data_IF_629811457320
#
_entry.id   IF_629811457320
#
_cell.length_a   1.000
_cell.length_b   1.000
_cell.length_c   1.000
_cell.angle_alpha   90.00
_cell.angle_beta   90.00
_cell.angle_gamma   90.00
#
_symmetry.space_group_name_H-M   'P 1'
#
loop_
_entity.id
_entity.type
_entity.pdbx_description
1 polymer ?
#
# COMPACT_ATOMS: atom_id res chain seq x y z
N UNK A 1 22.41 -14.99 17.44
CA UNK A 1 21.57 -14.10 17.99
C UNK A 1 22.24 -13.07 16.99
N UNK A 2 20.75 -13.17 16.17
CA UNK A 2 20.92 -12.11 14.64
C UNK A 2 20.16 -10.84 15.51
N UNK A 3 20.95 -10.14 15.38
CA UNK A 3 20.61 -8.62 16.35
C UNK A 3 19.74 -8.23 15.33
N UNK A 4 18.24 -7.38 15.83
CA UNK A 4 16.93 -6.89 14.79
C UNK A 4 17.54 -5.74 14.69
N UNK A 5 17.80 -5.19 13.07
CA UNK A 5 18.32 -4.14 12.41
C UNK A 5 17.42 -3.00 13.09
N UNK A 6 17.82 -1.96 14.03
CA UNK A 6 17.42 -0.83 14.42
C UNK A 6 17.34 0.24 13.52
N UNK A 7 16.45 0.89 13.36
CA UNK A 7 16.10 1.87 12.48
C UNK A 7 17.51 3.07 12.86
N UNK A 8 18.41 3.57 12.28
CA UNK A 8 19.00 4.76 12.74
C UNK A 8 18.25 5.82 12.12
N UNK A 9 17.35 6.07 12.83
CA UNK A 9 16.15 7.20 11.95
C UNK A 9 16.18 8.65 12.85
N UNK A 10 16.79 9.95 12.74
CA UNK A 10 17.25 10.72 13.13
C UNK A 10 15.70 11.11 13.40
N UNK A 11 15.52 12.32 14.64
CA UNK A 11 14.53 13.19 14.69
C UNK A 11 14.47 13.98 13.53
N UNK A 12 12.82 14.12 12.85
CA UNK A 12 12.85 14.71 11.60
C UNK A 12 13.15 16.85 12.07
N UNK A 13 13.75 17.25 11.39
CA UNK A 13 14.09 18.76 11.40
C UNK A 13 12.58 19.24 10.88
N UNK A 14 12.35 20.53 11.36
CA UNK A 14 11.16 21.01 10.83
C UNK A 14 11.50 21.17 9.12
N UNK A 15 12.46 21.08 8.17
CA UNK A 15 12.34 21.30 6.70
C UNK A 15 12.11 19.81 6.34
N UNK A 16 12.67 19.09 7.22
CA UNK A 16 12.50 17.39 6.54
C UNK A 16 10.82 17.31 6.06
N UNK A 17 10.04 18.20 7.49
CA UNK A 17 8.66 17.88 7.28
C UNK A 17 8.15 18.62 6.40
N UNK A 18 8.60 19.91 6.16
CA UNK A 18 8.32 20.57 4.77
C UNK A 18 8.49 19.95 3.88
N UNK A 19 9.80 18.94 3.06
CA UNK A 19 10.02 18.58 2.39
C UNK A 19 9.27 17.52 1.86
N UNK A 20 8.42 16.78 2.99
CA UNK A 20 7.97 15.25 3.13
C UNK A 20 6.68 16.09 2.83
N UNK A 21 5.97 17.25 3.06
CA UNK A 21 4.96 17.63 2.36
C UNK A 21 4.48 18.67 1.14
N UNK A 22 5.74 18.43 0.58
CA UNK A 22 5.96 19.32 -0.65
C UNK A 22 5.81 17.79 -1.39
N UNK A 23 6.83 16.40 -1.30
CA UNK A 23 6.74 15.21 -1.87
C UNK A 23 5.50 14.76 -1.77
N UNK A 24 4.63 14.77 -1.02
CA UNK A 24 3.13 13.95 -0.43
C UNK A 24 2.27 15.08 -1.65
N UNK A 25 2.39 16.27 -1.63
CA UNK A 25 1.39 17.54 -1.51
C UNK A 25 0.42 17.74 -0.91
N UNK A 26 0.36 17.27 0.30
CA UNK A 26 -0.17 17.42 1.53
C UNK A 26 0.47 17.90 3.03
N UNK A 27 0.36 18.20 4.03
CA UNK A 27 0.54 17.91 5.42
C UNK A 27 1.23 16.88 5.51
N UNK A 28 2.42 16.56 6.00
CA UNK A 28 2.51 15.29 6.74
C UNK A 28 2.25 15.05 7.96
N UNK A 29 2.15 14.04 8.88
CA UNK A 29 1.13 13.84 9.72
C UNK A 29 1.65 12.77 10.51
N UNK A 30 2.17 13.04 11.75
CA UNK A 30 2.72 12.36 12.97
C UNK A 30 4.42 11.62 12.74
N UNK A 31 5.15 12.41 12.41
CA UNK A 31 6.35 11.98 11.73
C UNK A 31 6.94 11.62 12.68
N UNK A 32 7.99 10.74 13.33
CA UNK A 32 8.52 10.40 14.49
C UNK A 32 10.17 10.64 14.82
N UNK A 33 10.44 10.07 12.60
CA UNK A 33 11.87 10.08 12.65
C UNK A 33 12.18 9.86 10.75
N UNK A 34 13.01 9.93 10.24
CA UNK A 34 13.16 9.46 8.54
C UNK A 34 14.14 8.70 8.58
N UNK A 35 13.80 7.66 8.49
CA UNK A 35 14.60 6.00 8.37
C UNK A 35 15.66 5.65 7.32
N UNK A 36 15.26 6.84 5.87
CA UNK A 36 16.12 6.35 5.07
C UNK A 36 15.83 8.26 4.13
N UNK A 37 16.94 8.53 3.83
CA UNK A 37 17.28 9.61 2.92
C UNK A 37 18.55 9.41 1.69
N UNK A 38 18.34 10.22 0.77
CA UNK A 38 18.99 10.55 -0.29
C UNK A 38 20.60 11.06 -0.12
N UNK A 39 21.05 10.80 -1.02
CA UNK A 39 22.49 11.32 -0.79
C UNK A 39 22.62 12.77 -0.69
N UNK A 40 21.62 13.54 -0.88
CA UNK A 40 21.59 15.07 -0.78
C UNK A 40 21.24 14.95 0.66
N UNK A 41 20.69 14.25 1.59
CA UNK A 41 19.90 14.08 2.58
C UNK A 41 18.38 14.51 3.16
N UNK A 42 17.78 15.08 1.47
CA UNK A 42 16.53 14.87 1.03
C UNK A 42 15.64 13.12 1.65
N UNK A 43 14.74 13.37 2.72
CA UNK A 43 13.88 12.31 3.21
C UNK A 43 13.25 11.35 1.87
N UNK A 44 13.26 10.16 1.56
CA UNK A 44 13.04 9.04 1.12
C UNK A 44 11.51 8.57 1.81
N UNK A 45 12.37 8.10 2.88
CA UNK A 45 10.78 7.32 3.73
C UNK A 45 10.65 8.21 5.01
N UNK A 46 9.58 8.64 5.79
CA UNK A 46 9.15 8.84 6.84
C UNK A 46 8.71 7.90 7.60
N UNK A 47 8.65 7.61 8.85
CA UNK A 47 8.25 6.59 9.92
C UNK A 47 7.43 7.49 10.72
N UNK A 48 6.07 7.03 10.47
CA UNK A 48 4.72 7.86 11.25
C UNK A 48 4.18 7.01 12.50
N UNK A 49 3.76 8.01 13.26
CA UNK A 49 2.98 7.06 14.62
C UNK A 49 1.99 5.98 13.91
N UNK A 50 2.20 5.25 14.99
CA UNK A 50 1.14 3.80 14.84
C UNK A 50 -0.62 4.48 15.10
N UNK A 51 -0.64 5.49 15.88
CA UNK A 51 -2.24 6.68 15.91
C UNK A 51 -1.45 7.98 16.14
N UNK A 52 -2.44 8.43 15.23
CA UNK A 52 -2.25 9.93 14.65
C UNK A 52 -2.59 10.62 16.01
N UNK A 53 -2.25 12.14 15.93
CA UNK A 53 -2.52 12.81 17.11
C UNK A 53 -4.90 13.18 17.16
N UNK A 54 -4.49 13.06 16.23
CA UNK A 54 -5.97 12.84 15.89
C UNK A 54 -6.57 11.22 16.49
N UNK A 55 -6.26 10.02 17.11
CA UNK A 55 -6.62 9.49 17.88
C UNK A 55 -7.00 8.29 16.64
N UNK A 56 -6.89 8.41 15.36
CA UNK A 56 -6.92 7.33 14.27
C UNK A 56 -5.88 6.40 14.23
N UNK A 57 -6.07 5.74 14.03
CA UNK A 57 -4.94 3.84 14.00
C UNK A 57 -4.45 4.22 12.86
N UNK A 58 -2.83 4.62 12.34
CA UNK A 58 -2.04 4.42 11.44
C UNK A 58 -1.78 3.17 10.56
N UNK A 59 -1.68 2.13 9.95
CA UNK A 59 -1.25 1.17 9.77
C UNK A 59 0.16 0.97 9.20
N UNK A 60 -0.08 2.38 8.58
CA UNK A 60 1.17 2.44 7.76
C UNK A 60 2.63 3.33 7.95
N UNK A 61 3.69 2.59 8.86
CA UNK A 61 4.38 3.03 9.96
C UNK A 61 5.41 3.64 8.72
N UNK A 62 6.07 2.97 7.37
CA UNK A 62 7.06 3.41 6.52
C UNK A 62 5.95 4.00 5.08
N UNK A 63 6.83 5.28 5.44
CA UNK A 63 5.79 6.36 4.27
C UNK A 63 6.87 6.35 2.97
N UNK A 64 6.62 6.04 2.02
CA UNK A 64 7.50 6.14 0.73
C UNK A 64 7.18 7.32 0.32
N UNK A 65 8.33 8.75 0.10
CA UNK A 65 7.47 9.86 -0.27
C UNK A 65 8.56 10.33 -1.52
N UNK A 66 9.79 10.31 -1.94
CA UNK A 66 10.10 10.97 -2.66
C UNK A 66 9.51 10.62 -3.98
N UNK A 67 8.98 11.35 -4.93
CA UNK A 67 8.46 11.84 -6.41
C UNK A 67 8.51 10.72 -6.89
N UNK A 68 10.05 10.57 -7.72
CA UNK A 68 10.54 9.57 -8.37
C UNK A 68 10.60 8.20 -8.53
N UNK A 69 10.57 7.89 -6.97
CA UNK A 69 10.80 6.69 -6.49
C UNK A 69 9.37 6.10 -6.36
N UNK A 70 8.45 6.72 -6.02
CA UNK A 70 6.56 6.37 -5.87
C UNK A 70 6.33 6.65 -7.74
N UNK A 71 6.65 7.32 -8.46
CA UNK A 71 6.31 7.11 -9.63
C UNK A 71 7.04 5.43 -10.28
N UNK A 72 8.26 5.22 -10.29
CA UNK A 72 9.21 4.81 -10.42
C UNK A 72 8.04 3.03 -9.92
N UNK A 73 8.19 2.77 -8.63
CA UNK A 73 6.84 1.81 -7.94
C UNK A 73 5.76 1.95 -8.55
N UNK A 74 5.29 2.82 -8.40
CA UNK A 74 3.69 2.92 -9.65
C UNK A 74 4.02 2.40 -10.49
N UNK A 75 5.71 2.20 -11.47
CA UNK A 75 5.13 1.59 -13.10
C UNK A 75 5.40 0.54 -12.83
N UNK A 76 5.88 -0.23 -11.93
CA UNK A 76 6.02 -1.84 -11.60
C UNK A 76 4.47 -2.24 -11.37
N UNK A 77 3.99 -2.00 -10.30
CA UNK A 77 2.73 -2.41 -9.77
C UNK A 77 1.73 -2.26 -11.03
N UNK A 78 1.78 -1.03 -12.28
CA UNK A 78 1.11 -1.38 -13.63
C UNK A 78 1.65 -2.26 -14.23
N UNK A 79 2.73 -3.13 -14.19
CA UNK A 79 3.51 -4.01 -15.34
C UNK A 79 3.04 -5.46 -14.52
N UNK A 80 2.24 -5.52 -13.64
CA UNK A 80 1.90 -6.76 -13.03
C UNK A 80 2.77 -7.53 -11.88
N UNK A 81 3.82 -6.94 -11.30
CA UNK A 81 4.68 -7.21 -10.34
C UNK A 81 4.27 -8.26 -9.65
N UNK A 82 3.48 -7.26 -9.00
CA UNK A 82 2.51 -7.43 -7.73
C UNK A 82 1.73 -9.02 -7.69
N UNK A 83 1.64 -9.23 -8.95
CA UNK A 83 0.91 -10.77 -9.23
C UNK A 83 1.46 -11.89 -9.48
N UNK A 84 2.56 -11.75 -10.26
CA UNK A 84 4.32 -11.95 -10.46
C UNK A 84 4.47 -13.24 -8.61
N UNK A 85 4.78 -12.06 -7.89
CA UNK A 85 5.21 -11.93 -6.58
C UNK A 85 4.04 -12.77 -5.70
N UNK A 86 3.14 -12.38 -5.74
CA UNK A 86 2.07 -13.33 -5.21
C UNK A 86 1.61 -15.06 -5.26
N UNK A 87 2.16 -14.86 -6.53
CA UNK A 87 2.12 -16.55 -7.42
C UNK A 87 3.07 -17.19 -7.02
N UNK A 88 4.41 -16.25 -6.62
CA UNK A 88 6.05 -16.99 -5.99
C UNK A 88 5.56 -17.04 -4.37
N UNK A 89 4.52 -16.05 -3.84
CA UNK A 89 4.83 -16.46 -2.33
C UNK A 89 3.82 -17.73 -2.01
N UNK A 90 2.98 -17.93 -2.98
CA UNK A 90 1.68 -19.66 -2.89
C UNK A 90 2.46 -20.60 -3.47
N UNK A 91 3.69 -20.31 -4.31
CA UNK A 91 4.51 -21.91 -4.60
C UNK A 91 5.72 -22.07 -3.87
N UNK A 92 6.47 -21.02 -3.38
CA UNK A 92 7.51 -21.30 -2.58
C UNK A 92 7.81 -20.74 -1.23
N UNK A 93 7.74 -21.69 -0.13
CA UNK A 93 7.93 -21.45 1.17
C UNK A 93 9.08 -21.02 1.90
N UNK A 94 10.02 -21.03 1.16
CA UNK A 94 11.35 -19.98 1.65
C UNK A 94 10.93 -18.72 1.47
N UNK A 95 10.80 -18.33 0.41
CA UNK A 95 10.20 -16.91 0.09
C UNK A 95 9.35 -16.50 0.99
N UNK A 96 8.05 -17.50 1.13
CA UNK A 96 7.10 -17.19 2.17
C UNK A 96 7.64 -16.44 3.09
N UNK A 97 8.60 -17.72 4.05
CA UNK A 97 9.55 -18.00 5.08
C UNK A 97 10.18 -16.29 5.74
N UNK A 98 10.49 -16.07 4.43
CA UNK A 98 11.60 -14.59 4.20
C UNK A 98 10.88 -13.32 4.36
N UNK A 99 9.18 -13.55 3.84
CA UNK A 99 8.37 -12.18 3.83
C UNK A 99 7.43 -12.51 5.24
N UNK A 100 7.31 -13.34 6.32
CA UNK A 100 6.96 -13.73 7.69
C UNK A 100 8.05 -13.07 8.11
N UNK A 101 9.22 -13.27 8.47
CA UNK A 101 10.35 -12.36 8.84
C UNK A 101 10.08 -11.16 8.56
N UNK A 102 10.13 -10.45 7.57
CA UNK A 102 10.08 -9.20 7.04
C UNK A 102 8.60 -8.29 7.75
N UNK A 103 7.44 -9.26 8.44
CA UNK A 103 6.62 -8.93 8.63
C UNK A 103 6.79 -8.74 9.88
N UNK A 104 7.12 -9.25 10.90
CA UNK A 104 7.93 -9.54 12.18
C UNK A 104 8.48 -8.71 12.40
N UNK A 105 9.73 -8.06 11.52
CA UNK A 105 10.27 -6.90 11.80
C UNK A 105 9.75 -5.84 11.49
N UNK A 106 8.70 -5.47 10.66
CA UNK A 106 7.81 -4.46 10.60
C UNK A 106 7.19 -4.29 11.90
N UNK A 107 6.63 -4.92 12.19
CA UNK A 107 6.00 -4.84 13.62
C UNK A 107 6.54 -4.42 14.80
N UNK A 108 8.05 -4.67 15.00
CA UNK A 108 9.02 -4.79 16.04
C UNK A 108 9.43 -3.06 16.04
N UNK A 109 9.59 -2.58 14.49
CA UNK A 109 9.69 -1.29 14.14
C UNK A 109 8.71 -0.45 14.39
N UNK A 110 7.36 -0.64 14.10
CA UNK A 110 5.84 -0.34 14.51
C UNK A 110 6.10 -0.11 15.88
N UNK A 111 6.56 -1.10 16.77
CA UNK A 111 6.44 -0.99 18.64
C UNK A 111 7.00 0.19 18.67
N UNK A 112 8.57 -0.16 18.24
CA UNK A 112 9.58 0.88 18.78
C UNK A 112 8.96 1.86 18.29
N UNK A 113 8.53 2.63 17.02
CA UNK A 113 7.96 4.27 16.73
C UNK A 113 7.40 4.58 17.41
N UNK A 114 5.94 3.67 17.89
CA UNK A 114 5.19 3.79 18.92
C UNK A 114 5.81 4.10 20.33
N UNK A 115 6.84 3.45 20.94
CA UNK A 115 7.45 3.75 21.86
C UNK A 115 8.23 5.73 21.80
N UNK A 116 8.51 5.84 20.78
CA UNK A 116 9.07 7.10 20.44
C UNK A 116 8.61 7.92 20.83
N UNK A 117 7.25 8.02 19.77
CA UNK A 117 5.93 8.80 19.40
C UNK A 117 5.07 8.90 20.98
N UNK A 118 5.43 7.97 22.19
CA UNK A 118 4.44 7.65 23.51
C UNK A 118 2.86 7.83 22.79
N UNK A 119 3.07 7.34 22.05
CA UNK A 119 1.20 5.92 21.27
C UNK A 119 0.57 5.58 22.60
N UNK A 120 1.68 4.83 22.68
CA UNK A 120 1.13 3.39 23.79
C UNK A 120 0.52 2.14 22.32
N UNK A 121 -0.46 1.15 23.17
CA UNK A 121 -0.65 0.10 22.37
C UNK A 121 -1.70 0.95 21.20
N UNK A 122 -1.59 0.37 20.08
CA UNK A 122 -2.70 0.44 18.76
C UNK A 122 -3.48 -1.62 19.01
N UNK A 123 -4.82 -1.20 19.48
CA UNK A 123 -4.86 -2.83 19.06
C UNK A 123 -5.95 -3.40 17.90
N UNK A 124 -6.22 -1.63 17.26
CA UNK A 124 -6.69 -1.84 16.52
C UNK A 124 -6.16 -2.12 15.03
N UNK A 125 -4.62 -2.11 14.90
CA UNK A 125 -3.84 -2.79 13.90
C UNK A 125 -2.93 -3.78 14.69
N UNK A 126 -2.93 -3.95 15.69
CA UNK A 126 -1.94 -5.67 16.03
C UNK A 126 -1.81 -6.69 15.68
N UNK A 127 -0.69 -7.19 15.41
CA UNK A 127 -0.23 -7.91 14.73
C UNK A 127 -0.87 -7.92 13.24
N UNK A 128 -1.22 -6.62 12.84
CA UNK A 128 -1.19 -6.20 11.35
C UNK A 128 -0.15 -5.45 10.55
N UNK A 129 0.77 -5.75 9.35
CA UNK A 129 1.65 -4.90 9.07
C UNK A 129 0.94 -4.09 7.76
N UNK A 130 1.74 -3.49 7.42
CA UNK A 130 1.11 -2.81 5.81
C UNK A 130 1.57 -3.42 4.71
N UNK A 131 0.80 -3.47 3.47
CA UNK A 131 1.47 -3.95 2.42
C UNK A 131 0.90 -5.38 1.84
N UNK A 132 0.39 -5.53 3.09
CA UNK A 132 -0.50 -7.09 3.06
C UNK A 132 0.25 -7.96 3.52
N UNK A 133 1.15 -7.75 3.76
CA UNK A 133 2.27 -9.24 4.35
C UNK A 133 1.45 -9.43 5.38
N UNK A 134 1.85 -10.68 5.44
CA UNK A 134 2.63 -11.46 5.28
C UNK A 134 2.56 -12.72 3.91
N UNK A 135 0.88 -12.97 3.76
CA UNK A 135 0.63 -13.61 3.11
C UNK A 135 0.45 -13.17 1.59
N UNK A 136 0.26 -11.93 1.06
CA UNK A 136 0.46 -11.06 -0.09
C UNK A 136 1.25 -9.95 -0.02
N UNK A 137 1.49 -9.70 -1.39
CA UNK A 137 2.05 -8.28 -1.82
C UNK A 137 0.40 -7.18 -2.23
N UNK A 138 0.15 -6.63 -1.59
CA UNK A 138 -0.91 -5.76 -1.92
C UNK A 138 -0.93 -4.07 -2.74
N UNK A 139 0.39 -3.83 -2.31
CA UNK A 139 1.42 -3.00 -2.73
C UNK A 139 2.60 -2.44 -2.46
N UNK A 140 3.48 -2.40 -3.50
CA UNK A 140 5.02 -2.57 -3.46
C UNK A 140 5.54 -0.85 -2.68
N UNK A 141 4.91 0.25 -2.64
CA UNK A 141 5.16 0.98 -2.07
C UNK A 141 6.03 0.77 -0.35
N UNK A 142 5.19 0.24 0.08
CA UNK A 142 4.92 0.03 1.36
C UNK A 142 6.43 -0.98 2.14
N UNK A 143 6.96 -1.82 0.96
CA UNK A 143 7.81 -2.79 0.76
C UNK A 143 8.87 -2.12 0.67
N UNK A 144 8.97 -1.38 -0.90
CA UNK A 144 10.50 -0.15 -1.03
C UNK A 144 10.33 0.48 0.21
N UNK A 145 9.14 1.52 1.09
CA UNK A 145 9.19 2.14 1.88
C UNK A 145 9.84 1.34 3.47
N UNK A 146 9.44 -0.11 3.68
CA UNK A 146 10.27 -0.57 4.52
C UNK A 146 11.72 -1.33 4.56
N UNK A 147 12.25 -1.80 3.25
CA UNK A 147 13.85 -2.06 2.74
C UNK A 147 14.24 -0.80 2.68
N UNK A 148 14.14 0.47 2.03
CA UNK A 148 14.78 1.54 2.55
C UNK A 148 15.09 1.94 3.81
N UNK A 149 14.29 1.47 4.80
CA UNK A 149 14.07 2.19 6.28
C UNK A 149 15.18 1.15 7.09
N UNK A 150 14.61 0.14 6.97
CA UNK A 150 14.94 -1.39 7.98
C UNK A 150 16.57 -1.88 7.22
N UNK A 151 16.93 -1.52 5.96
CA UNK A 151 17.99 -1.64 5.09
C UNK A 151 17.50 -3.47 4.08
N UNK A 152 18.48 -3.28 3.32
CA UNK A 152 18.59 -4.54 2.25
C UNK A 152 18.32 -6.12 3.26
N UNK A 153 17.84 -6.76 2.74
CA UNK A 153 17.75 -7.79 2.81
C UNK A 153 16.58 -8.31 4.36
N UNK A 154 15.84 -7.32 4.80
CA UNK A 154 15.06 -7.55 5.43
C UNK A 154 13.59 -7.63 4.83
N UNK A 155 13.47 -7.07 3.45
CA UNK A 155 12.33 -7.37 3.05
C UNK A 155 12.88 -8.16 1.68
N UNK A 156 12.92 -9.15 0.92
CA UNK A 156 12.66 -9.61 -0.12
C UNK A 156 12.43 -9.14 -1.33
N UNK A 157 11.17 -8.97 -1.04
CA UNK A 157 10.14 -8.98 -2.47
C UNK A 157 10.20 -6.96 -2.53
N UNK A 158 10.29 -6.12 -1.16
CA UNK A 158 11.27 -4.38 -1.41
C UNK A 158 12.35 -4.74 -1.69
N UNK A 159 12.99 -5.16 -1.54
CA UNK A 159 14.59 -4.68 -2.15
C UNK A 159 14.55 -5.32 -3.95
N UNK A 160 13.72 -6.70 -3.93
CA UNK A 160 13.57 -6.60 -5.71
C UNK A 160 12.86 -5.58 -6.05
N UNK A 161 11.82 -5.02 -5.90
CA UNK A 161 11.31 -4.08 -6.58
C UNK A 161 12.15 -2.86 -6.27
N UNK A 162 13.21 -2.26 -5.74
CA UNK A 162 14.06 -1.45 -5.49
C UNK A 162 15.01 -1.87 -6.70
N UNK A 163 15.55 -3.16 -6.79
CA UNK A 163 16.46 -3.32 -8.02
C UNK A 163 15.97 -3.22 -9.34
N UNK A 164 14.48 -3.67 -9.41
CA UNK A 164 13.12 -3.63 -10.19
C UNK A 164 13.08 -2.11 -10.54
N UNK A 165 13.35 -0.82 -9.89
CA UNK A 165 13.24 0.53 -10.47
C UNK A 165 14.48 1.05 -10.51
N UNK A 166 15.80 0.51 -11.11
CA UNK A 166 17.00 1.26 -11.71
C UNK A 166 17.16 1.65 -12.73
N UNK A 167 16.37 1.73 -13.11
CA UNK A 167 16.39 2.42 -14.51
C UNK A 167 15.87 3.97 -14.30
N UNK A 168 15.11 4.05 -13.44
CA UNK A 168 14.45 5.68 -12.97
C UNK A 168 15.14 6.05 -11.94
N UNK A 169 15.66 5.38 -10.73
CA UNK A 169 16.36 6.13 -9.75
C UNK A 169 17.23 4.48 -9.50
N UNK A 170 18.20 5.11 -8.76
CA UNK A 170 19.45 4.48 -7.65
C UNK A 170 20.00 4.83 -6.32
N UNK A 171 20.11 4.21 -5.29
CA UNK A 171 20.41 4.72 -4.17
C UNK A 171 21.82 5.69 -4.14
N UNK A 172 22.42 5.35 -4.97
CA UNK A 172 23.73 6.31 -5.04
C UNK A 172 24.14 7.32 -5.49
N UNK A 173 23.01 7.64 -6.68
CA UNK A 173 22.39 9.39 -7.44
C UNK A 173 21.57 9.84 -6.56
N UNK A 174 21.59 11.31 -7.29
CA UNK A 174 20.34 11.82 -6.39
C UNK A 174 19.80 12.51 -7.25
N UNK A 175 18.01 12.10 -7.65
CA UNK A 175 16.77 12.29 -8.26
C UNK A 175 16.10 13.51 -7.60
N UNK A 176 16.54 14.46 -6.30
CA UNK A 176 15.53 15.57 -5.62
C UNK A 176 14.85 16.30 -6.64
N UNK A 177 16.33 16.92 -7.50
CA UNK A 177 16.01 18.17 -8.52
C UNK A 177 15.06 17.97 -9.76
N UNK A 178 14.03 18.87 -9.73
CA UNK A 178 12.82 19.22 -10.25
C UNK A 178 11.95 17.81 -9.78
N UNK A 179 11.91 17.43 -9.19
CA UNK A 179 10.95 15.77 -8.65
C UNK A 179 9.94 16.42 -7.61
N UNK A 180 9.67 17.75 -6.88
CA UNK A 180 8.71 18.37 -6.61
C UNK A 180 8.68 19.86 -6.50
N UNK A 181 7.99 20.60 -6.13
CA UNK A 181 7.66 22.34 -6.23
C UNK A 181 8.85 22.04 -5.17
N UNK A 182 10.23 22.95 -4.99
CA UNK A 182 10.68 23.26 -4.05
C UNK A 182 11.00 24.23 -3.46
N UNK A 183 10.55 25.09 -4.63
CA UNK A 183 10.52 26.80 -3.97
C UNK A 183 9.67 27.14 -3.60
N UNK A 184 8.30 26.72 -3.36
CA UNK A 184 6.89 26.74 -3.44
C UNK A 184 6.51 26.76 -1.80
N UNK A 185 5.53 27.47 -1.34
CA UNK A 185 5.18 26.71 0.06
C UNK A 185 4.61 25.75 0.30
N UNK A 186 4.80 24.75 1.34
CA UNK A 186 4.66 23.92 1.55
C UNK A 186 3.19 23.62 2.19
N UNK A 187 2.29 22.70 1.04
CA UNK A 187 0.87 22.58 1.74
C UNK A 187 0.76 22.65 2.97
N UNK A 188 -0.24 23.54 3.77
CA UNK A 188 -1.10 23.45 5.01
C UNK A 188 -1.97 23.37 5.17
N UNK A 189 -2.97 22.70 4.04
CA UNK A 189 -4.20 21.94 4.27
C UNK A 189 -4.17 20.38 4.12
N UNK A 190 -4.64 19.71 5.30
CA UNK A 190 -4.68 18.54 4.85
C UNK A 190 -6.58 18.55 4.33
N UNK A 191 -6.23 18.24 2.76
CA UNK A 191 -7.72 17.80 2.74
C UNK A 191 -7.75 16.72 2.25
N UNK A 192 -7.06 15.24 2.85
CA UNK A 192 -7.29 14.09 2.74
C UNK A 192 -8.87 13.41 3.38
N UNK A 193 -9.05 13.15 2.97
CA UNK A 193 -11.19 12.55 3.56
C UNK A 193 -10.83 11.42 4.19
N UNK A 194 -9.78 11.64 5.55
CA UNK A 194 -9.81 11.24 6.63
C UNK A 194 -9.08 11.83 7.80
N UNK A 195 -9.48 13.38 7.10
CA UNK A 195 -9.69 14.22 8.62
C UNK A 195 -10.85 13.53 9.72
N UNK A 196 -11.05 13.83 11.15
CA UNK A 196 -11.91 13.02 12.05
C UNK A 196 -13.06 12.77 11.45
N UNK A 197 -13.00 11.59 11.01
CA UNK A 197 -14.84 10.85 10.50
C UNK A 197 -14.67 10.58 12.23
N UNK A 198 -15.93 11.24 12.73
CA UNK A 198 -16.83 10.78 14.17
C UNK A 198 -16.89 8.88 13.30
N UNK A 199 -16.83 8.18 14.70
CA UNK A 199 -16.92 6.66 14.66
C UNK A 199 -17.55 6.75 13.05
N UNK A 200 -17.43 5.86 12.20
CA UNK A 200 -18.29 5.35 11.42
C UNK A 200 -19.12 4.40 12.08
N UNK A 201 -20.96 5.26 12.58
CA UNK A 201 -21.92 4.31 12.96
C UNK A 201 -21.65 3.15 11.86
N UNK A 202 -21.19 1.46 12.72
CA UNK A 202 -21.05 0.29 12.24
C UNK A 202 -22.41 -0.03 11.45
N UNK A 203 -22.79 0.74 10.54
CA UNK A 203 -24.19 0.33 9.41
C UNK A 203 -23.54 0.88 8.43
N UNK A 204 -22.79 -0.46 7.35
CA UNK A 204 -22.20 0.05 5.97
C UNK A 204 -23.22 -0.64 5.39
N UNK A 205 -23.71 0.13 3.99
CA UNK A 205 -24.79 0.12 3.41
C UNK A 205 -24.27 -1.47 2.62
N UNK A 206 -25.61 -2.60 2.88
CA UNK A 206 -24.66 -3.52 2.55
C UNK A 206 -24.85 -3.61 1.20
N UNK A 207 -23.46 -4.71 0.22
CA UNK A 207 -23.34 -4.63 -0.88
C UNK A 207 -24.88 -4.87 -2.09
N UNK A 208 -24.92 -4.49 -3.19
CA UNK A 208 -25.95 -4.70 -4.08
C UNK A 208 -25.63 -5.97 -4.29
N UNK A 209 -26.69 -7.02 -3.95
CA UNK A 209 -27.07 -8.55 -4.32
C UNK A 209 -27.35 -8.50 -6.00
N UNK A 210 -26.41 -9.06 -6.73
CA UNK A 210 -26.44 -9.86 -7.51
C UNK A 210 -27.38 -10.40 -7.97
N UNK A 211 -28.85 -9.94 -8.75
CA UNK A 211 -30.03 -10.92 -9.27
C UNK A 211 -29.17 -12.08 -9.90
N UNK A 212 -29.38 -13.61 -9.25
CA UNK A 212 -29.28 -14.74 -9.99
C UNK A 212 -30.47 -14.79 -10.74
N UNK A 213 -30.59 -14.80 -11.65
CA UNK A 213 -32.23 -15.16 -12.37
C UNK A 213 -32.00 -16.93 -12.41
N UNK A 214 -32.31 -17.60 -11.42
CA UNK A 214 -32.84 -18.84 -11.67
C UNK A 214 -34.35 -19.04 -11.99
N UNK A 215 -34.34 -19.86 -12.40
CA UNK A 215 -36.05 -20.02 -13.40
C UNK A 215 -36.68 -21.18 -12.05
N UNK A 216 -37.66 -21.48 -12.31
CA UNK A 216 -38.56 -22.44 -11.64
C UNK A 216 -39.70 -21.96 -10.82
N UNK A 217 -40.70 -21.74 -10.69
CA UNK A 217 -42.06 -21.84 -11.69
C UNK A 217 -43.22 -22.30 -10.62
N UNK A 218 -44.13 -21.84 -11.24
CA UNK A 218 -45.63 -22.24 -10.81
C UNK A 218 -46.60 -21.66 -11.48
N UNK A 219 -47.67 -22.99 -12.17
CA UNK A 219 -48.69 -22.32 -13.31
C UNK A 219 -49.78 -21.94 -12.55
N UNK A 220 -50.33 -21.39 -13.71
CA UNK A 220 -51.92 -21.74 -13.70
C UNK A 220 -52.71 -20.72 -14.92
N UNK A 221 -53.12 -21.45 -15.84
CA UNK A 221 -54.56 -21.22 -16.76
C UNK A 221 -54.41 -20.43 -18.02
N UNK A 222 -54.74 -20.70 -19.23
CA UNK A 222 -55.77 -21.45 -19.64
C UNK A 222 -55.95 -21.17 -21.18
N UNK A 223 -55.90 -22.02 -21.98
CA UNK A 223 -56.15 -22.17 -22.39
C UNK A 223 -55.61 -20.93 -25.02
N UNK A 224 -55.07 -22.08 -25.72
CA UNK A 224 -55.76 -21.22 -26.73
C UNK A 224 -55.20 -21.94 -28.08
N UNK A 225 -55.88 -22.97 -28.87
CA UNK A 225 -55.73 -22.80 -30.42
C UNK A 225 -54.76 -23.50 -30.92
N UNK A 226 -54.70 -25.34 -31.26
CA UNK A 226 -53.85 -25.35 -32.45
C UNK A 226 -53.59 -24.47 -33.51
N UNK A 227 -52.70 -24.81 -34.30
CA UNK A 227 -52.70 -25.05 -35.73
C UNK A 227 -51.19 -25.52 -36.59
N UNK A 228 -50.06 -26.62 -36.45
CA UNK A 228 -50.28 -27.40 -37.85
C UNK A 228 -49.26 -26.17 -38.79
N UNK A 229 -48.25 -26.66 -38.62
CA UNK A 229 -47.62 -27.58 -39.70
C UNK A 229 -46.75 -26.90 -41.31
N UNK A 230 -45.77 -27.64 -41.72
CA UNK A 230 -44.82 -27.76 -42.70
C UNK A 230 -43.76 -26.67 -42.43
N UNK A 231 -42.46 -27.09 -42.51
CA UNK A 231 -41.45 -28.10 -44.06
C UNK A 231 -41.27 -27.11 -44.96
N UNK A 232 -40.18 -26.67 -44.68
CA UNK A 232 -39.13 -26.66 -45.87
C UNK A 232 -37.43 -26.12 -46.00
N UNK A 233 -36.95 -26.91 -46.24
CA UNK A 233 -35.55 -27.01 -46.49
C UNK A 233 -35.36 -25.64 -47.49
N UNK A 234 -33.70 -24.87 -47.74
CA UNK A 234 -33.42 -24.44 -48.34
C UNK A 234 -32.24 -23.65 -48.05
N UNK A 235 -30.88 -24.02 -48.46
CA UNK A 235 -30.20 -23.68 -49.18
C UNK A 235 -29.98 -22.55 -49.86
N UNK A 236 -28.98 -21.51 -49.46
CA UNK A 236 -28.35 -21.32 -50.35
C UNK A 236 -27.12 -20.43 -50.06
N UNK A 237 -25.70 -20.98 -50.48
CA UNK A 237 -24.48 -19.95 -50.60
C UNK A 237 -24.71 -18.64 -50.47
N UNK A 238 -22.68 -18.31 -49.90
CA UNK A 238 -22.07 -17.06 -50.67
C UNK A 238 -21.78 -15.81 -49.20
#
# INVERSE_FOLDING_TARGET
>A
MTETPQPSADVPTPADLETLSRQLGRPVRDVVAIPARCVCGNPLVAATAPRLASGTPFPTTFYLTHPVITSAVSRLEAAGLMAEMNDRLAADPELAGAYRRAHEAYLAAREEIGRRAGTGPVPEIDGVSAGGMPTRVKCLHVLVGQSLALGHGVNPLGDEAIAGISAWWTPEACYCDGAWDTEGEAPDRDLSRHGPQGLPAMTGRPAPLRRTDSAEGTAEGTAGSSAEREDAAGEDRA
#
